data_IF_321345756387
#
_entry.id   IF_321345756387
#
_cell.length_a   1.000
_cell.length_b   1.000
_cell.length_c   1.000
_cell.angle_alpha   90.00
_cell.angle_beta   90.00
_cell.angle_gamma   90.00
#
_symmetry.space_group_name_H-M   'P 1'
#
loop_
_entity.id
_entity.type
_entity.pdbx_description
1 polymer ?
#
# COMPACT_ATOMS: atom_id res chain seq x y z
N UNK A 1 -33.44 6.92 -13.29
CA UNK A 1 -32.27 7.39 -14.11
C UNK A 1 -31.01 7.30 -14.17
N UNK A 2 -30.03 7.20 -13.01
CA UNK A 2 -29.03 8.23 -12.93
C UNK A 2 -28.40 8.23 -14.09
N UNK A 3 -27.98 9.48 -14.76
CA UNK A 3 -26.95 9.98 -15.55
C UNK A 3 -25.49 9.36 -14.74
N UNK A 4 -24.89 8.49 -15.53
CA UNK A 4 -23.59 8.04 -14.84
C UNK A 4 -23.03 8.58 -15.64
N UNK A 5 -22.24 10.04 -15.44
CA UNK A 5 -20.78 10.76 -16.44
C UNK A 5 -20.12 9.76 -16.81
N UNK A 6 -19.88 9.59 -18.11
CA UNK A 6 -18.74 8.63 -18.49
C UNK A 6 -17.40 8.57 -18.54
N UNK A 7 -16.73 9.18 -17.42
CA UNK A 7 -15.94 9.83 -16.90
C UNK A 7 -15.27 9.82 -15.59
N UNK A 8 -16.39 9.03 -14.87
CA UNK A 8 -16.72 9.13 -13.78
C UNK A 8 -16.28 8.13 -13.25
N UNK A 9 -14.95 7.62 -12.31
CA UNK A 9 -14.53 6.12 -11.48
C UNK A 9 -15.36 5.91 -10.85
N UNK A 10 -16.35 4.51 -10.70
CA UNK A 10 -17.26 4.23 -9.56
C UNK A 10 -16.69 4.91 -8.17
N UNK A 11 -17.29 5.62 -7.52
CA UNK A 11 -16.68 5.34 -5.91
C UNK A 11 -16.09 4.41 -5.45
N UNK A 12 -14.97 4.74 -5.12
CA UNK A 12 -14.19 3.22 -4.45
C UNK A 12 -15.43 2.55 -3.43
N UNK A 13 -15.55 1.27 -3.63
CA UNK A 13 -16.12 0.29 -2.33
C UNK A 13 -15.00 0.19 -0.99
N UNK A 14 -15.10 0.23 -0.06
CA UNK A 14 -14.42 0.16 0.94
C UNK A 14 -14.03 -1.53 0.88
N UNK A 15 -12.45 -1.88 1.17
CA UNK A 15 -12.17 -3.12 1.33
C UNK A 15 -11.08 -3.12 -0.30
N UNK A 16 -10.53 -2.16 -1.07
CA UNK A 16 -9.83 -2.44 -1.57
C UNK A 16 -8.39 -2.18 -1.00
N UNK A 17 -7.20 -3.40 -1.31
CA UNK A 17 -6.08 -3.28 -1.44
C UNK A 17 -5.48 -2.65 -2.67
N UNK A 18 -4.55 -1.15 -1.63
CA UNK A 18 -3.55 -0.83 -2.76
C UNK A 18 -2.58 -0.73 -2.62
N UNK A 19 -1.51 -0.92 -3.91
CA UNK A 19 -0.21 -1.42 -3.44
C UNK A 19 0.78 -0.51 -4.25
N UNK A 20 1.35 0.60 -3.79
CA UNK A 20 2.93 0.83 -4.00
C UNK A 20 3.45 0.06 -4.63
N UNK A 21 3.20 -0.21 -5.98
CA UNK A 21 4.18 -1.59 -6.07
C UNK A 21 5.60 -1.38 -6.85
N UNK A 22 6.01 0.12 -7.43
CA UNK A 22 7.38 0.34 -7.70
C UNK A 22 8.81 -0.61 -7.35
N UNK A 23 9.04 -0.22 -5.99
CA UNK A 23 10.08 -0.87 -5.00
C UNK A 23 9.17 -1.81 -4.39
N UNK A 24 8.20 -2.15 -4.34
CA UNK A 24 7.76 -3.44 -3.72
C UNK A 24 8.46 -4.89 -3.74
N UNK A 25 9.39 -5.20 -2.35
CA UNK A 25 10.08 -6.66 -3.12
C UNK A 25 8.94 -7.87 -2.36
N UNK A 26 8.16 -7.69 -2.57
CA UNK A 26 7.00 -8.62 -1.37
C UNK A 26 5.70 -8.63 -2.36
N UNK A 27 5.55 -8.79 -4.00
CA UNK A 27 4.81 -7.97 -4.70
C UNK A 27 3.76 -9.85 -4.98
N UNK A 28 4.44 -10.91 -4.61
CA UNK A 28 4.40 -12.37 -5.08
C UNK A 28 3.13 -12.40 -3.75
N UNK A 29 3.44 -12.21 -2.43
CA UNK A 29 3.08 -12.02 -0.90
C UNK A 29 1.39 -11.24 -0.97
N UNK A 30 1.51 -10.42 -1.59
CA UNK A 30 0.54 -9.46 -2.23
C UNK A 30 -1.21 -10.42 -2.77
N UNK A 31 -0.42 -10.76 -3.86
CA UNK A 31 -0.86 -11.70 -4.64
C UNK A 31 -1.94 -13.05 -4.13
N UNK A 32 -0.92 -13.44 -3.58
CA UNK A 32 -1.30 -14.41 -2.76
C UNK A 32 -2.17 -14.82 -1.48
N UNK A 33 -1.85 -13.43 -0.56
CA UNK A 33 -3.11 -12.86 0.10
C UNK A 33 -4.34 -12.64 -0.58
N UNK A 34 -4.01 -11.93 -1.23
CA UNK A 34 -6.07 -10.94 -1.76
C UNK A 34 -6.27 -11.99 -2.66
N UNK A 35 -5.57 -13.20 -3.26
CA UNK A 35 -6.06 -13.91 -4.03
C UNK A 35 -6.72 -15.22 -3.22
N UNK A 36 -6.31 -15.33 -1.72
CA UNK A 36 -6.72 -16.29 -0.40
C UNK A 36 -7.96 -15.68 -0.15
N UNK A 37 -8.54 -14.39 0.07
CA UNK A 37 -9.67 -13.81 0.93
C UNK A 37 -10.40 -13.43 -0.60
N UNK A 38 -9.62 -13.17 -1.86
CA UNK A 38 -10.94 -12.29 -2.42
C UNK A 38 -10.97 -10.95 -2.69
N UNK A 39 -10.24 -10.09 -2.13
CA UNK A 39 -10.45 -8.72 -1.36
C UNK A 39 -9.91 -8.11 -2.73
N UNK A 40 -10.52 -7.41 -3.53
CA UNK A 40 -9.73 -6.35 -4.81
C UNK A 40 -8.28 -5.85 -4.60
N UNK A 41 -7.68 -5.80 -5.43
CA UNK A 41 -6.20 -5.21 -5.15
C UNK A 41 -5.88 -4.48 -6.68
N UNK A 42 -5.82 -3.06 -6.32
CA UNK A 42 -5.10 -2.04 -7.11
C UNK A 42 -3.17 -2.48 -6.89
N UNK A 43 -2.91 -2.42 -7.99
CA UNK A 43 -1.43 -2.65 -8.07
C UNK A 43 -0.93 -1.28 -8.60
N UNK A 44 -0.23 -0.28 -8.36
CA UNK A 44 -0.53 1.47 -8.87
C UNK A 44 1.60 1.21 -8.99
N UNK A 45 1.52 1.51 -10.60
CA UNK A 45 3.14 1.39 -10.84
C UNK A 45 3.46 2.26 -12.06
N UNK A 46 4.39 2.97 -12.09
CA UNK A 46 5.20 3.67 -13.78
C UNK A 46 4.99 3.10 -14.77
N UNK A 47 4.90 2.06 -14.70
CA UNK A 47 5.20 0.89 -15.94
C UNK A 47 4.43 -0.41 -16.17
N UNK A 48 4.11 -0.68 -16.78
CA UNK A 48 2.71 -1.86 -17.08
C UNK A 48 3.55 -2.94 -16.28
N UNK A 49 2.80 -3.87 -15.04
CA UNK A 49 3.14 -4.84 -14.42
C UNK A 49 2.40 -6.00 -15.09
N UNK A 50 2.54 -7.19 -15.23
CA UNK A 50 1.69 -8.20 -15.02
C UNK A 50 1.71 -8.98 -14.61
N UNK A 51 0.44 -9.15 -13.61
CA UNK A 51 -0.21 -9.80 -12.81
C UNK A 51 -0.30 -11.48 -12.81
N UNK A 52 0.12 -12.21 -12.05
CA UNK A 52 0.23 -13.41 -12.23
C UNK A 52 -1.52 -14.05 -12.38
N UNK A 53 -1.68 -15.01 -12.55
CA UNK A 53 -3.01 -15.95 -12.97
C UNK A 53 -3.21 -16.53 -11.85
N UNK A 54 -3.78 -16.27 -10.66
CA UNK A 54 -4.31 -16.90 -9.74
C UNK A 54 -5.68 -16.97 -9.36
N UNK A 55 -6.43 -18.02 -9.11
CA UNK A 55 -7.80 -18.52 -8.92
C UNK A 55 -8.04 -17.58 -7.26
N UNK A 56 -9.39 -16.64 -7.70
CA UNK A 56 -9.64 -16.23 -6.70
C UNK A 56 -8.72 -14.32 -6.78
N UNK A 57 -7.63 -14.22 -7.33
CA UNK A 57 -7.23 -12.71 -7.40
C UNK A 57 -7.96 -11.88 -8.35
N UNK A 58 -8.70 -10.92 -7.64
CA UNK A 58 -9.43 -9.95 -8.16
C UNK A 58 -8.07 -8.50 -8.48
N UNK A 59 -7.63 -8.23 -9.70
CA UNK A 59 -6.46 -7.32 -9.65
C UNK A 59 -6.58 -6.60 -10.98
N UNK A 60 -6.20 -5.78 -10.77
CA UNK A 60 -5.86 -4.21 -11.76
C UNK A 60 -4.74 -3.50 -11.46
N UNK A 61 -3.92 -3.56 -12.70
CA UNK A 61 -2.88 -3.04 -12.95
C UNK A 61 -3.04 -1.12 -13.17
N UNK A 62 -3.03 -0.51 -12.43
CA UNK A 62 -2.53 1.25 -12.43
C UNK A 62 -1.35 1.92 -13.04
N UNK A 63 -1.32 2.32 -14.19
CA UNK A 63 -0.39 2.86 -14.48
C UNK A 63 -0.18 4.00 -14.63
N UNK A 64 0.62 5.20 -14.11
CA UNK A 64 0.77 6.23 -13.40
C UNK A 64 1.64 6.51 -14.34
N UNK A 65 1.57 8.02 -14.32
CA UNK A 65 3.23 8.57 -15.21
C UNK A 65 4.27 8.84 -14.07
N UNK A 66 5.28 8.61 -15.09
CA UNK A 66 7.33 8.36 -14.22
C UNK A 66 7.32 9.34 -13.36
N UNK A 67 6.43 10.30 -13.10
CA UNK A 67 6.73 11.62 -12.47
C UNK A 67 6.76 11.25 -10.58
N UNK A 68 7.24 11.70 -9.53
CA UNK A 68 7.59 11.06 -8.14
C UNK A 68 6.43 11.03 -7.17
N UNK A 69 5.36 11.78 -7.61
CA UNK A 69 4.43 11.96 -6.68
C UNK A 69 2.94 11.39 -7.13
N UNK A 70 3.22 10.49 -8.39
CA UNK A 70 1.97 10.06 -9.34
C UNK A 70 1.50 8.83 -8.82
N UNK A 71 2.55 8.30 -8.45
CA UNK A 71 1.66 6.62 -7.50
C UNK A 71 0.66 7.60 -6.16
N UNK A 72 1.66 8.30 -5.53
CA UNK A 72 1.04 8.79 -4.46
C UNK A 72 -0.25 9.38 -4.19
N UNK A 73 -0.11 10.54 -5.30
CA UNK A 73 -1.44 11.55 -5.67
C UNK A 73 -2.50 10.26 -5.97
N UNK A 74 -2.71 9.05 -6.92
CA UNK A 74 -3.52 8.21 -7.08
C UNK A 74 -3.78 7.70 -6.35
N UNK A 75 -3.00 7.47 -5.59
CA UNK A 75 -3.31 6.20 -4.02
C UNK A 75 -4.46 7.20 -3.10
N UNK A 76 -3.60 8.61 -2.62
CA UNK A 76 -4.27 8.82 -1.75
C UNK A 76 -5.63 9.94 -1.46
N UNK A 77 -5.84 10.25 -2.81
CA UNK A 77 -7.50 11.12 -3.46
C UNK A 77 -8.03 9.58 -3.96
N UNK A 78 -8.15 7.98 -3.54
CA UNK A 78 -9.11 7.11 -3.93
C UNK A 78 -8.74 6.06 -2.31
N UNK A 79 -7.90 6.10 -1.72
CA UNK A 79 -7.98 5.20 -0.61
C UNK A 79 -9.15 5.47 0.52
N UNK A 80 -9.97 4.94 0.94
CA UNK A 80 -10.94 5.61 2.47
C UNK A 80 -10.96 4.62 3.20
N UNK A 81 -11.19 5.13 4.40
CA UNK A 81 -11.63 3.90 5.07
C UNK A 81 -12.30 2.76 5.02
N UNK A 82 -11.33 1.93 6.02
CA UNK A 82 -11.76 0.33 5.52
C UNK A 82 -10.75 -0.13 3.93
N UNK A 83 -9.96 0.18 3.35
CA UNK A 83 -9.41 -0.39 2.49
C UNK A 83 -7.97 -0.10 3.37
N UNK A 84 -6.83 -1.01 2.38
CA UNK A 84 -5.85 -0.78 3.10
C UNK A 84 -4.53 -0.56 1.96
N UNK A 85 -3.41 0.11 2.41
CA UNK A 85 -2.75 0.72 1.66
C UNK A 85 -1.08 -0.16 1.74
N UNK A 86 -0.66 -0.53 1.06
CA UNK A 86 1.01 -1.38 0.83
C UNK A 86 1.75 -0.42 0.70
N UNK A 87 2.64 0.14 1.35
CA UNK A 87 3.89 1.03 0.44
C UNK A 87 5.24 1.26 2.05
N UNK A 88 6.08 1.66 1.52
CA UNK A 88 7.32 1.93 2.26
C UNK A 88 7.63 3.50 2.42
N UNK A 89 6.58 4.18 1.30
CA UNK A 89 6.56 5.59 1.67
C UNK A 89 6.25 6.32 2.30
N UNK A 90 7.07 7.02 3.27
CA UNK A 90 6.57 7.60 4.68
C UNK A 90 5.25 8.56 4.07
N UNK A 91 5.86 9.74 3.52
CA UNK A 91 4.86 10.59 2.91
C UNK A 91 3.73 10.20 2.77
N UNK A 92 3.42 8.98 1.38
CA UNK A 92 2.38 8.57 1.76
C UNK A 92 1.60 7.90 2.25
N UNK A 93 1.95 7.33 3.56
CA UNK A 93 1.69 6.60 4.48
C UNK A 93 0.74 7.26 5.60
N UNK A 94 1.89 8.69 5.60
CA UNK A 94 1.22 9.74 6.46
C UNK A 94 -0.38 10.19 6.20
N UNK A 95 -0.24 10.80 4.66
CA UNK A 95 -1.26 11.23 3.70
C UNK A 95 -2.88 10.21 4.31
N UNK A 96 -2.04 8.73 3.81
CA UNK A 96 -3.35 7.47 3.82
C UNK A 96 -4.19 7.58 5.22
N UNK A 97 -3.12 7.47 6.36
CA UNK A 97 -3.36 7.19 7.72
C UNK A 97 -3.87 8.76 7.99
N UNK A 98 -4.05 9.86 7.79
CA UNK A 98 -4.40 11.31 8.57
C UNK A 98 -5.99 10.99 8.03
N UNK A 99 -6.27 10.33 6.67
CA UNK A 99 -7.79 9.80 6.21
C UNK A 99 -8.59 8.40 6.76
N UNK A 100 -7.88 7.71 8.02
CA UNK A 100 -8.09 6.24 8.76
C UNK A 100 -8.24 5.53 7.87
N UNK A 101 -7.08 6.00 6.92
CA UNK A 101 -7.14 4.03 5.98
C UNK A 101 -5.76 3.70 6.70
N UNK A 102 -5.71 2.22 7.14
CA UNK A 102 -4.56 1.21 7.18
C UNK A 102 -3.60 1.42 6.25
N UNK A 103 -2.33 1.67 6.59
CA UNK A 103 -1.12 1.43 5.85
C UNK A 103 -0.08 0.25 6.53
N UNK A 104 0.61 -0.23 5.77
CA UNK A 104 1.55 -1.50 6.35
C UNK A 104 2.46 -1.33 5.45
N UNK A 105 3.74 -1.51 5.75
CA UNK A 105 5.28 -1.34 4.74
C UNK A 105 5.25 -2.56 4.46
N UNK A 106 6.28 -2.93 3.88
CA UNK A 106 6.58 -4.48 3.44
C UNK A 106 7.54 -4.75 3.95
N UNK A 107 8.42 -4.48 4.91
CA UNK A 107 8.93 -4.92 6.15
C UNK A 107 7.94 -5.78 7.89
N UNK A 108 6.21 -5.43 7.27
CA UNK A 108 5.36 -6.20 8.07
C UNK A 108 4.74 -5.23 9.33
N UNK A 109 5.75 -3.94 9.21
CA UNK A 109 5.09 -2.55 10.05
C UNK A 109 4.08 -2.20 10.09
N UNK A 110 3.01 -1.38 10.61
CA UNK A 110 1.96 -0.66 10.41
C UNK A 110 2.06 0.58 10.82
N UNK A 111 1.52 1.42 10.34
CA UNK A 111 2.03 2.92 10.56
C UNK A 111 0.89 3.21 11.24
N UNK A 112 0.92 4.39 11.87
CA UNK A 112 0.49 5.01 13.04
C UNK A 112 1.27 6.28 12.67
N UNK A 113 0.11 7.29 13.88
CA UNK A 113 0.85 8.93 13.62
C UNK A 113 2.27 9.13 14.41
N UNK A 114 2.13 8.18 15.85
CA UNK A 114 3.71 8.76 16.27
C UNK A 114 4.74 7.92 15.20
N UNK A 115 4.64 6.65 14.67
CA UNK A 115 5.75 5.74 14.00
C UNK A 115 6.35 6.77 12.81
N UNK A 116 4.72 7.82 12.29
CA UNK A 116 5.44 8.29 10.95
C UNK A 116 5.69 9.79 11.67
N UNK A 117 5.68 10.43 12.37
CA UNK A 117 6.48 11.54 13.20
C UNK A 117 7.70 11.21 13.17
N UNK A 118 8.15 10.21 13.65
CA UNK A 118 9.47 9.48 14.35
C UNK A 118 9.90 9.32 13.14
N UNK A 119 9.64 8.89 11.84
CA UNK A 119 10.06 8.25 10.97
C UNK A 119 10.48 9.49 10.06
N UNK A 120 9.71 10.84 10.25
CA UNK A 120 9.98 12.20 9.10
C UNK A 120 10.95 12.46 9.81
N UNK A 121 11.03 12.45 11.68
CA UNK A 121 12.02 13.43 11.92
C UNK A 121 13.58 12.73 11.98
N UNK A 122 13.33 11.56 11.67
CA UNK A 122 14.54 10.00 11.62
C UNK A 122 15.20 11.00 10.02
N UNK A 123 14.53 10.90 8.83
CA UNK A 123 14.79 10.80 7.56
C UNK A 123 15.28 12.45 7.37
N UNK A 124 14.92 13.39 8.46
CA UNK A 124 15.83 15.00 8.06
C UNK A 124 16.59 15.12 8.57
N UNK A 125 16.86 14.42 9.76
CA UNK A 125 18.06 14.06 10.58
C UNK A 125 19.33 13.59 9.48
N UNK A 126 18.41 12.08 9.39
CA UNK A 126 19.90 11.55 8.16
C UNK A 126 20.29 12.37 7.19
N UNK A 127 19.02 12.78 6.83
CA UNK A 127 19.31 13.86 5.00
C UNK A 127 20.49 14.56 5.55
N UNK A 128 20.54 15.17 6.98
CA UNK A 128 21.69 16.46 7.28
C UNK A 128 22.93 16.23 8.02
N UNK A 129 22.89 14.79 7.87
CA UNK A 129 23.84 14.24 8.44
C UNK A 129 24.48 13.41 6.78
N UNK A 130 23.78 13.03 5.86
CA UNK A 130 24.58 12.91 4.93
C UNK A 130 24.95 13.99 4.42
N UNK A 131 24.44 14.81 4.27
CA UNK A 131 25.17 16.20 3.56
C UNK A 131 26.43 16.90 4.17
N UNK A 132 26.56 16.06 5.66
CA UNK A 132 27.37 16.33 6.26
C UNK A 132 28.72 15.90 6.64
N UNK A 133 28.50 14.66 5.60
CA UNK A 133 29.64 13.38 5.00
C UNK A 133 29.48 12.75 6.41
N UNK A 134 28.78 12.57 7.37
CA UNK A 134 28.91 11.49 8.30
C UNK A 134 27.87 10.32 8.37
N UNK A 135 26.90 10.35 7.15
CA UNK A 135 26.36 9.06 7.28
C UNK A 135 26.68 8.55 5.73
N UNK A 136 27.17 7.45 5.34
CA UNK A 136 27.48 6.91 3.85
C UNK A 136 26.34 5.33 3.55
N UNK A 137 25.74 5.19 4.54
CA UNK A 137 24.30 3.59 4.52
C UNK A 137 23.19 4.11 4.49
N UNK A 138 22.58 3.22 3.69
CA UNK A 138 20.88 3.17 3.52
C UNK A 138 20.62 2.39 4.71
N UNK A 139 19.04 2.30 4.66
CA UNK A 139 18.51 1.36 5.27
C UNK A 139 18.79 -0.07 5.32
N UNK A 140 18.81 -1.21 6.27
CA UNK A 140 18.82 -2.27 6.59
C UNK A 140 18.33 -3.20 5.04
N UNK A 141 19.33 -4.28 4.29
CA UNK A 141 18.72 -5.12 3.45
C UNK A 141 17.62 -5.61 3.42
N UNK A 142 17.02 -5.78 2.88
CA UNK A 142 16.04 -6.62 2.80
C UNK A 142 15.91 -7.89 3.44
N UNK A 143 15.14 -8.49 4.07
CA UNK A 143 15.98 -10.18 4.61
C UNK A 143 14.82 -10.81 4.78
N UNK A 144 14.89 -12.32 4.47
CA UNK A 144 13.99 -13.64 4.98
C UNK A 144 13.05 -13.29 6.05
N UNK A 145 13.56 -12.91 6.88
CA UNK A 145 12.81 -12.35 7.98
C UNK A 145 11.35 -11.79 7.90
N UNK A 146 11.79 -10.53 6.75
CA UNK A 146 10.93 -9.36 6.50
C UNK A 146 10.31 -9.92 5.87
N UNK A 147 9.93 -10.69 4.65
CA UNK A 147 9.17 -11.46 3.98
C UNK A 147 8.57 -12.38 4.87
N UNK A 148 8.72 -12.99 5.85
CA UNK A 148 7.81 -13.62 6.88
C UNK A 148 7.02 -12.84 7.68
N UNK A 149 7.89 -11.66 8.35
CA UNK A 149 7.07 -10.81 9.00
C UNK A 149 5.75 -10.08 8.34
N UNK A 150 5.97 -9.88 6.82
CA UNK A 150 5.40 -9.11 6.03
C UNK A 150 4.15 -9.93 5.96
N UNK A 151 4.39 -11.13 5.34
CA UNK A 151 3.37 -12.09 5.13
C UNK A 151 2.36 -12.23 6.10
N UNK A 152 3.01 -12.62 7.07
CA UNK A 152 1.83 -12.47 8.59
C UNK A 152 0.96 -11.57 8.78
N UNK A 153 2.46 -10.29 8.88
CA UNK A 153 0.91 -9.11 8.71
C UNK A 153 -0.10 -8.54 7.89
N UNK A 154 -0.07 -9.06 6.68
CA UNK A 154 -0.79 -8.82 5.72
C UNK A 154 -1.78 -9.76 5.46
N UNK A 155 -1.17 -11.13 5.67
CA UNK A 155 -2.78 -12.09 6.34
C UNK A 155 -3.71 -12.03 7.08
N UNK A 156 -3.43 -11.44 8.30
CA UNK A 156 -4.05 -10.73 9.64
C UNK A 156 -4.56 -9.74 8.99
N UNK A 157 -4.28 -8.50 8.42
CA UNK A 157 -4.89 -7.23 8.67
C UNK A 157 -5.97 -7.64 7.07
N UNK A 158 -5.61 -8.86 6.09
CA UNK A 158 -7.12 -8.71 5.06
C UNK A 158 -7.69 -9.86 5.48
N UNK A 159 -7.48 -10.71 6.43
CA UNK A 159 -8.34 -11.15 7.04
C UNK A 159 -9.52 -10.37 7.65
N UNK A 160 -9.27 -9.47 8.23
CA UNK A 160 -10.07 -9.03 9.36
C UNK A 160 -10.74 -8.10 8.39
N UNK A 161 -10.18 -7.54 7.40
CA UNK A 161 -11.21 -6.91 5.84
C UNK A 161 -11.91 -7.66 5.72
N UNK A 162 -11.65 -9.04 5.12
CA UNK A 162 -12.79 -9.96 4.93
C UNK A 162 -14.16 -10.20 5.57
N UNK A 163 -13.54 -10.24 6.89
CA UNK A 163 -14.55 -10.19 7.97
C UNK A 163 -15.49 -8.94 8.09
N UNK A 164 -15.03 -7.94 8.36
CA UNK A 164 -15.50 -6.13 8.32
C UNK A 164 -16.15 -6.31 7.25
N UNK A 165 -16.06 -7.31 5.83
CA UNK A 165 -17.00 -7.24 4.77
C UNK A 165 -18.16 -8.13 4.69
N UNK A 166 -17.65 -8.77 5.10
CA UNK A 166 -19.03 -10.10 5.44
C UNK A 166 -20.16 -9.68 6.22
N UNK A 167 -19.61 -8.68 7.22
CA UNK A 167 -20.63 -8.78 8.28
C UNK A 167 -21.29 -7.31 7.67
N UNK A 168 -20.85 -6.47 6.55
CA UNK A 168 -21.86 -5.63 5.76
C UNK A 168 -22.86 -6.21 4.77
N UNK A 169 -22.37 -7.69 4.40
CA UNK A 169 -23.32 -8.28 3.65
C UNK A 169 -24.68 -9.00 4.37
N UNK A 170 -24.39 -9.32 5.56
CA UNK A 170 -25.46 -10.13 6.08
C UNK A 170 -26.40 -9.35 6.91
#
# INVERSE_FOLDING_TARGET
MMNRDPGADPAPKPGTIYLDADACPVKDQVYKVAARYGIPLKVVANTWLRTPEIAGLISQTVVVPGSPDAADDWIAERAVKGDLVLTSDIPLAGRVIGNNVRCIDFRGGEYNPNRIGDALAARDFNATLRQMGVITGGPAAFSPKDRSKFASALDTAVNRMAREMAKRIS
#
